data_IF_843681785603
#
_entry.id   IF_843681785603
#
_cell.length_a   1.000
_cell.length_b   1.000
_cell.length_c   1.000
_cell.angle_alpha   90.00
_cell.angle_beta   90.00
_cell.angle_gamma   90.00
#
_symmetry.space_group_name_H-M   'P 1'
#
loop_
_entity.id
_entity.type
_entity.pdbx_description
1 polymer ?
#
# COMPACT_ATOMS: atom_id res chain seq x y z
N UNK A 1 16.82 -9.66 -0.02
CA UNK A 1 16.61 -11.07 0.16
C UNK A 1 16.01 -11.77 1.01
N UNK A 2 15.92 -13.02 1.05
CA UNK A 2 14.92 -13.67 2.15
C UNK A 2 15.86 -14.33 2.93
N UNK A 3 15.43 -13.98 4.12
CA UNK A 3 16.49 -15.33 5.31
C UNK A 3 15.70 -15.78 6.05
N UNK A 4 16.11 -17.38 6.29
CA UNK A 4 14.95 -17.78 7.24
C UNK A 4 16.07 -18.45 8.22
N UNK A 5 15.65 -17.63 9.60
CA UNK A 5 16.66 -17.78 10.55
C UNK A 5 16.03 -18.57 11.75
N UNK A 6 16.94 -20.35 11.65
CA UNK A 6 16.45 -21.31 13.20
C UNK A 6 17.32 -21.63 13.81
N UNK A 7 16.91 -21.71 15.02
CA UNK A 7 17.36 -21.77 16.21
C UNK A 7 17.89 -23.29 16.99
N UNK A 8 17.32 -23.89 16.59
CA UNK A 8 17.29 -25.91 16.60
C UNK A 8 17.33 -26.69 15.30
N UNK A 9 17.75 -27.78 15.22
CA UNK A 9 18.01 -28.35 14.19
C UNK A 9 16.53 -28.71 13.65
N UNK A 10 15.34 -29.37 14.29
CA UNK A 10 14.14 -29.18 13.51
C UNK A 10 14.00 -27.86 13.08
N UNK A 11 13.78 -26.79 13.65
CA UNK A 11 13.35 -25.62 12.74
C UNK A 11 14.66 -25.08 11.59
N UNK A 12 16.10 -26.15 11.45
CA UNK A 12 16.45 -26.29 10.22
C UNK A 12 16.25 -26.87 9.27
N UNK A 13 15.92 -27.80 9.82
CA UNK A 13 15.07 -29.12 8.35
C UNK A 13 13.46 -28.50 8.05
N UNK A 14 12.82 -27.60 8.84
CA UNK A 14 12.32 -26.87 8.40
C UNK A 14 12.29 -26.00 7.42
N UNK A 15 13.47 -24.91 7.61
CA UNK A 15 13.85 -23.59 7.06
C UNK A 15 14.73 -24.31 5.97
N UNK A 16 15.39 -25.40 5.54
CA UNK A 16 15.92 -26.25 4.23
C UNK A 16 14.67 -26.43 3.05
N UNK A 17 13.47 -26.96 3.84
CA UNK A 17 12.32 -27.19 3.57
C UNK A 17 12.01 -26.01 2.35
N UNK A 18 11.30 -24.87 3.36
CA UNK A 18 10.57 -23.55 2.98
C UNK A 18 11.31 -23.25 2.20
N UNK A 19 13.13 -23.19 2.46
CA UNK A 19 13.87 -22.34 1.03
C UNK A 19 14.28 -23.35 -0.02
N UNK A 20 13.70 -24.29 -0.43
CA UNK A 20 13.49 -25.11 -1.46
C UNK A 20 12.26 -24.92 -2.24
N UNK A 21 11.31 -24.54 -1.68
CA UNK A 21 10.17 -23.40 -2.34
C UNK A 21 10.39 -22.07 -2.86
N UNK A 22 11.17 -20.99 -2.12
CA UNK A 22 11.12 -19.84 -2.02
C UNK A 22 12.47 -20.01 -2.71
N UNK A 23 12.61 -19.20 -4.16
CA UNK A 23 13.69 -18.69 -4.77
C UNK A 23 14.66 -17.58 -4.24
N UNK A 24 15.57 -17.62 -4.22
CA UNK A 24 16.02 -16.56 -3.23
C UNK A 24 15.99 -16.85 -1.69
N UNK A 25 15.79 -17.81 -1.14
CA UNK A 25 15.71 -17.81 0.08
C UNK A 25 17.29 -18.35 0.88
N UNK A 26 17.87 -18.00 1.87
CA UNK A 26 18.83 -18.40 2.50
C UNK A 26 18.50 -18.99 3.73
N UNK A 27 19.26 -20.28 4.30
CA UNK A 27 19.18 -20.44 5.55
C UNK A 27 19.76 -19.91 6.07
N UNK A 28 20.04 -19.70 7.29
CA UNK A 28 21.03 -19.13 8.65
C UNK A 28 20.69 -19.73 10.10
N UNK A 29 21.33 -21.14 9.96
CA UNK A 29 21.09 -21.77 11.10
C UNK A 29 21.80 -21.40 12.01
N UNK A 30 21.65 -20.82 13.10
CA UNK A 30 21.94 -20.62 14.65
C UNK A 30 23.27 -19.29 14.05
N UNK A 31 22.91 -18.04 13.81
CA UNK A 31 23.84 -16.84 13.39
C UNK A 31 24.66 -16.43 14.69
N UNK A 32 25.81 -16.61 14.02
CA UNK A 32 27.08 -15.57 15.41
C UNK A 32 27.61 -14.50 14.40
N UNK A 33 27.94 -13.46 15.63
CA UNK A 33 26.80 -13.38 17.11
C UNK A 33 25.40 -13.08 16.36
N UNK A 34 24.88 -13.63 17.11
CA UNK A 34 22.80 -13.73 16.70
C UNK A 34 22.62 -12.06 16.77
N UNK A 35 22.28 -11.99 17.28
CA UNK A 35 21.81 -10.44 17.68
C UNK A 35 22.14 -9.52 16.26
N UNK A 36 23.37 -9.61 16.20
CA UNK A 36 24.30 -8.23 15.47
C UNK A 36 23.47 -8.76 13.71
N UNK A 37 23.80 -10.11 13.52
CA UNK A 37 23.78 -10.46 12.58
C UNK A 37 22.38 -10.47 11.80
N UNK A 38 21.34 -10.53 13.02
CA UNK A 38 20.14 -10.98 12.50
C UNK A 38 19.54 -9.29 12.23
N UNK A 39 20.01 -8.70 13.24
CA UNK A 39 20.03 -6.90 12.77
C UNK A 39 20.65 -6.71 11.56
N UNK A 40 21.31 -6.72 10.79
CA UNK A 40 22.20 -6.39 9.82
C UNK A 40 21.18 -7.10 9.17
N UNK A 41 20.46 -8.08 8.58
CA UNK A 41 19.58 -8.43 7.79
C UNK A 41 18.56 -7.44 7.70
N UNK A 42 18.11 -7.15 8.96
CA UNK A 42 16.77 -6.80 8.74
C UNK A 42 17.03 -4.83 8.46
N UNK A 43 18.20 -4.43 8.77
CA UNK A 43 18.60 -3.10 8.63
C UNK A 43 19.38 -3.24 6.76
N UNK A 44 19.33 -4.03 6.54
CA UNK A 44 19.77 -4.06 4.76
C UNK A 44 18.34 -4.04 4.17
N UNK A 45 16.89 -4.28 4.58
CA UNK A 45 16.06 -4.45 3.49
C UNK A 45 15.42 -6.08 3.65
N UNK A 46 16.54 -6.94 3.75
CA UNK A 46 16.23 -8.53 3.49
C UNK A 46 14.59 -9.10 4.50
N UNK A 47 13.81 -9.61 4.16
CA UNK A 47 12.71 -10.13 4.30
C UNK A 47 13.11 -11.02 4.95
N UNK A 48 12.57 -11.37 6.66
CA UNK A 48 12.96 -12.24 7.77
C UNK A 48 11.94 -13.67 7.53
N UNK A 49 12.76 -15.00 8.00
CA UNK A 49 11.73 -15.80 8.09
C UNK A 49 12.07 -16.46 9.35
N UNK A 50 11.28 -16.59 10.88
CA UNK A 50 12.24 -16.79 12.18
C UNK A 50 11.38 -18.11 12.32
N UNK A 51 12.32 -19.53 12.21
CA UNK A 51 11.54 -20.76 13.13
C UNK A 51 12.30 -20.99 14.34
N UNK A 52 11.81 -19.80 15.46
CA UNK A 52 11.80 -19.91 16.87
C UNK A 52 10.32 -19.50 17.31
N UNK A 53 10.62 -18.89 18.84
CA UNK A 53 9.83 -18.10 19.84
C UNK A 53 9.62 -17.06 19.39
N UNK A 54 8.35 -16.18 19.12
CA UNK A 54 8.34 -14.58 18.96
C UNK A 54 8.93 -14.10 20.04
N UNK A 55 8.93 -14.39 20.71
CA UNK A 55 9.72 -13.74 22.40
C UNK A 55 11.35 -13.55 21.70
N UNK A 56 11.73 -13.79 21.12
CA UNK A 56 13.40 -13.94 20.74
C UNK A 56 13.01 -13.02 19.27
N UNK A 57 12.07 -12.87 18.75
CA UNK A 57 12.37 -11.92 17.57
C UNK A 57 12.11 -10.81 18.18
N UNK A 58 11.12 -10.22 18.83
CA UNK A 58 10.75 -8.96 19.23
C UNK A 58 11.95 -8.32 19.96
N UNK A 59 12.52 -9.08 20.57
CA UNK A 59 13.70 -8.69 21.71
C UNK A 59 14.77 -8.77 20.70
N UNK A 60 14.98 -9.08 19.64
CA UNK A 60 16.10 -9.04 19.00
C UNK A 60 16.02 -8.17 18.00
N UNK A 61 14.64 -7.51 17.21
CA UNK A 61 14.52 -6.44 16.17
C UNK A 61 14.24 -5.68 16.99
N UNK A 62 13.68 -5.36 17.89
CA UNK A 62 12.54 -3.84 18.59
C UNK A 62 13.43 -2.75 18.73
N UNK A 63 15.29 -3.11 18.83
CA UNK A 63 16.42 -1.84 18.99
C UNK A 63 16.18 -1.19 18.13
N UNK A 64 16.01 -2.11 16.03
CA UNK A 64 16.11 -1.49 15.01
C UNK A 64 14.95 -1.15 14.44
N UNK A 65 13.54 -1.40 14.82
CA UNK A 65 12.45 -0.93 14.23
C UNK A 65 12.57 0.68 14.20
N UNK A 66 11.91 1.07 12.52
CA UNK A 66 11.69 2.19 12.70
C UNK A 66 10.34 2.31 12.44
N UNK A 67 9.64 2.18 11.37
CA UNK A 67 8.08 1.96 10.89
C UNK A 67 7.59 1.40 10.50
N UNK A 68 6.22 0.98 10.55
CA UNK A 68 5.83 0.04 9.09
C UNK A 68 5.62 -0.27 7.86
N UNK A 69 6.35 1.41 7.03
CA UNK A 69 6.36 1.79 5.83
C UNK A 69 8.03 1.61 5.29
N UNK A 70 9.02 1.40 6.28
CA UNK A 70 10.35 1.12 6.19
C UNK A 70 10.76 -0.21 6.61
N UNK A 71 10.46 -1.00 7.44
CA UNK A 71 10.74 -1.67 8.22
C UNK A 71 10.41 -3.37 7.02
N UNK A 72 11.29 -4.03 6.85
CA UNK A 72 10.97 -5.04 5.73
C UNK A 72 9.77 -6.34 6.51
N UNK A 73 9.19 -6.87 5.78
CA UNK A 73 8.32 -8.37 6.29
C UNK A 73 9.24 -9.15 7.15
N UNK A 74 8.46 -9.40 8.12
CA UNK A 74 8.71 -10.05 9.54
C UNK A 74 7.78 -11.66 9.56
N UNK A 75 8.29 -12.71 9.15
CA UNK A 75 7.36 -13.72 9.58
C UNK A 75 7.82 -14.74 10.58
N UNK A 76 7.10 -15.17 11.61
CA UNK A 76 7.14 -16.55 12.28
C UNK A 76 6.98 -17.49 11.82
N UNK A 77 7.23 -18.65 12.27
CA UNK A 77 6.92 -19.82 12.23
C UNK A 77 7.33 -20.91 13.37
N UNK A 78 6.22 -21.81 13.70
CA UNK A 78 6.31 -22.93 14.92
C UNK A 78 7.38 -23.74 14.08
N UNK A 79 8.22 -24.24 14.84
CA UNK A 79 9.56 -25.78 14.53
C UNK A 79 8.46 -27.10 14.05
N UNK A 80 7.21 -26.87 14.15
CA UNK A 80 5.97 -28.12 13.47
C UNK A 80 5.75 -27.44 11.90
N UNK A 81 5.83 -26.37 11.59
CA UNK A 81 5.73 -25.41 10.29
C UNK A 81 3.72 -26.20 10.08
N UNK A 82 3.22 -25.62 11.71
CA UNK A 82 1.99 -25.31 11.63
C UNK A 82 1.05 -24.02 11.42
N UNK A 83 1.85 -22.80 11.44
CA UNK A 83 1.50 -21.72 11.47
C UNK A 83 2.46 -21.06 10.78
N UNK A 84 2.08 -20.03 10.19
CA UNK A 84 2.75 -18.43 9.78
C UNK A 84 2.26 -17.29 10.18
N UNK A 85 2.73 -16.13 10.70
CA UNK A 85 2.75 -15.75 11.57
C UNK A 85 3.06 -14.26 11.28
N UNK A 86 2.53 -13.16 10.53
CA UNK A 86 3.42 -11.72 10.31
C UNK A 86 2.97 -10.77 11.32
N UNK A 87 4.77 -10.82 11.67
CA UNK A 87 5.03 -10.38 12.98
C UNK A 87 5.28 -8.51 12.59
N UNK A 88 5.98 -8.44 11.74
CA UNK A 88 6.11 -7.10 11.33
C UNK A 88 5.74 -6.48 9.81
N UNK A 89 5.30 -5.54 9.80
CA UNK A 89 4.65 -4.64 8.55
C UNK A 89 3.94 -5.70 7.89
N UNK A 90 2.91 -6.26 8.54
CA UNK A 90 1.90 -6.76 8.14
C UNK A 90 1.10 -6.42 6.58
N UNK A 91 0.54 -4.89 6.72
CA UNK A 91 0.36 -4.84 5.53
C UNK A 91 1.06 -4.04 4.72
N UNK A 92 1.01 -2.98 5.21
CA UNK A 92 2.36 -2.34 4.56
C UNK A 92 3.37 -2.71 3.58
N UNK A 93 4.05 -3.40 4.65
CA UNK A 93 5.34 -4.14 4.03
C UNK A 93 4.92 -5.32 3.28
N UNK A 94 3.47 -5.57 3.50
CA UNK A 94 3.31 -6.90 2.53
C UNK A 94 4.04 -8.68 3.19
N UNK A 95 3.93 -8.09 4.74
CA UNK A 95 3.48 -9.55 5.05
C UNK A 95 2.68 -10.48 5.02
N UNK A 96 1.40 -9.78 5.40
CA UNK A 96 0.00 -10.97 5.31
C UNK A 96 0.10 -11.49 3.92
N UNK A 97 0.37 -10.90 2.83
CA UNK A 97 0.41 -11.58 1.94
C UNK A 97 1.23 -12.80 2.09
N UNK A 98 2.52 -12.45 1.59
CA UNK A 98 3.64 -13.38 1.79
C UNK A 98 3.22 -14.18 3.45
N UNK A 99 2.85 -14.32 4.36
CA UNK A 99 2.37 -15.34 4.98
C UNK A 99 1.41 -16.06 4.66
N UNK A 100 0.50 -15.70 3.76
CA UNK A 100 -0.94 -16.37 3.28
C UNK A 100 0.12 -17.52 2.19
N UNK A 101 0.68 -16.80 1.15
CA UNK A 101 1.43 -17.67 0.16
C UNK A 101 2.69 -18.40 0.88
N UNK A 102 3.37 -18.09 2.25
CA UNK A 102 3.90 -19.35 2.61
C UNK A 102 3.66 -20.33 3.16
N UNK A 103 2.29 -19.91 3.91
CA UNK A 103 1.54 -21.18 4.42
C UNK A 103 1.01 -21.95 3.50
N UNK A 104 0.56 -21.23 2.00
CA UNK A 104 0.19 -22.27 0.99
C UNK A 104 1.18 -22.96 0.46
N UNK A 105 2.61 -22.71 0.37
CA UNK A 105 3.60 -23.60 0.04
C UNK A 105 4.10 -24.76 1.51
N UNK A 106 3.64 -24.64 2.21
CA UNK A 106 4.24 -25.63 2.96
C UNK A 106 3.06 -26.27 4.02
N UNK A 107 1.61 -26.22 3.20
CA UNK A 107 0.53 -26.53 4.22
C UNK A 107 0.30 -25.97 5.70
N UNK A 108 0.63 -24.57 5.83
CA UNK A 108 0.22 -24.38 7.15
C UNK A 108 -0.82 -23.55 7.03
N UNK A 109 -1.09 -23.03 8.41
CA UNK A 109 -2.62 -22.36 8.93
C UNK A 109 -1.60 -20.74 8.81
N UNK A 110 -2.22 -19.50 7.94
CA UNK A 110 -1.74 -18.33 8.84
C UNK A 110 -2.41 -17.95 9.45
N UNK A 111 -1.71 -17.34 10.37
CA UNK A 111 -2.28 -16.39 11.48
C UNK A 111 -2.56 -14.73 11.46
N UNK A 112 -3.32 -14.09 10.62
CA UNK A 112 -3.54 -13.06 10.31
C UNK A 112 -4.42 -11.99 11.18
N UNK A 113 -3.90 -11.44 12.09
CA UNK A 113 -4.46 -10.86 13.41
C UNK A 113 -4.86 -9.09 12.64
N UNK A 114 -4.39 -8.63 11.73
CA UNK A 114 -4.04 -7.57 11.33
C UNK A 114 -6.08 -7.48 10.67
N UNK A 115 -6.54 -6.07 11.73
CA UNK A 115 -8.07 -6.01 11.34
C UNK A 115 -8.39 -5.93 9.61
N UNK A 116 -9.17 -6.59 9.47
CA UNK A 116 -10.46 -6.76 8.31
C UNK A 116 -10.08 -5.50 7.82
N UNK A 117 -10.77 -4.49 7.98
CA UNK A 117 -10.13 -2.96 7.24
C UNK A 117 -9.58 -2.57 6.43
N UNK A 118 -8.30 -3.37 6.99
CA UNK A 118 -6.79 -2.92 6.24
C UNK A 118 -6.74 -4.09 5.44
N UNK A 119 -7.22 -4.97 5.37
CA UNK A 119 -6.91 -6.18 4.12
C UNK A 119 -7.77 -5.70 2.74
N UNK A 120 -8.98 -4.83 2.53
CA UNK A 120 -9.36 -4.42 1.49
C UNK A 120 -9.67 -2.67 1.49
N UNK A 121 -8.06 -2.10 1.04
CA UNK A 121 -8.13 -1.11 0.58
C UNK A 121 -9.40 -0.32 -0.53
N UNK A 122 -9.75 0.24 -0.39
CA UNK A 122 -10.53 1.36 -1.34
C UNK A 122 -9.62 2.47 -2.44
N UNK A 123 -9.71 2.68 -3.45
CA UNK A 123 -8.76 3.26 -4.08
C UNK A 123 -9.56 4.46 -4.90
N UNK A 124 -9.21 5.35 -5.29
CA UNK A 124 -9.45 6.57 -5.74
C UNK A 124 -9.00 7.98 -6.39
N UNK A 125 -9.40 8.14 -7.32
CA UNK A 125 -8.37 8.33 -8.73
C UNK A 125 -8.51 9.63 -9.00
N UNK A 126 -7.67 11.27 -8.68
CA UNK A 126 -8.08 12.29 -9.05
C UNK A 126 -7.26 12.61 -10.20
N UNK A 127 -8.10 13.62 -11.16
CA UNK A 127 -7.04 14.10 -12.35
C UNK A 127 -7.16 15.67 -12.49
N UNK A 128 -6.83 15.72 -13.11
CA UNK A 128 -6.87 17.27 -13.67
C UNK A 128 -6.22 17.52 -15.11
N UNK A 129 -7.10 18.09 -16.17
CA UNK A 129 -5.65 18.86 -17.26
C UNK A 129 -6.59 20.14 -18.04
N UNK A 130 -5.91 20.01 -19.06
CA UNK A 130 -5.99 21.13 -20.11
C UNK A 130 -7.57 20.68 -20.41
N UNK A 131 -7.69 21.70 -21.57
CA UNK A 131 -9.67 21.35 -22.07
C UNK A 131 -9.00 20.84 -23.21
N UNK A 132 -10.14 20.07 -23.19
CA UNK A 132 -10.14 18.62 -24.74
C UNK A 132 -8.70 17.75 -24.67
N UNK A 133 -8.19 17.44 -23.33
CA UNK A 133 -7.51 16.89 -23.39
C UNK A 133 -7.55 15.52 -24.08
N UNK A 134 -7.39 14.83 -24.65
CA UNK A 134 -7.32 13.65 -25.32
C UNK A 134 -8.23 12.12 -24.52
N UNK A 135 -8.81 11.43 -24.84
CA UNK A 135 -9.05 10.39 -23.68
C UNK A 135 -7.92 9.41 -23.62
N UNK A 136 -7.18 9.27 -24.67
CA UNK A 136 -6.56 8.06 -24.59
C UNK A 136 -5.03 8.57 -23.61
N UNK A 137 -4.83 10.02 -24.10
CA UNK A 137 -3.53 10.56 -22.93
C UNK A 137 -3.96 10.24 -21.66
N UNK A 138 -5.15 10.76 -20.72
CA UNK A 138 -5.99 10.29 -20.05
C UNK A 138 -5.92 9.16 -19.68
N UNK A 139 -6.20 8.07 -20.51
CA UNK A 139 -5.83 6.63 -20.15
C UNK A 139 -4.95 6.01 -20.10
N UNK A 140 -4.05 6.49 -21.00
CA UNK A 140 -2.33 5.90 -20.81
C UNK A 140 -1.79 6.45 -19.10
N UNK A 141 -2.06 7.86 -18.69
CA UNK A 141 -1.46 8.37 -17.94
C UNK A 141 -1.91 7.36 -16.44
N UNK A 142 -3.18 7.19 -16.52
CA UNK A 142 -3.77 6.54 -15.72
C UNK A 142 -3.50 5.04 -15.14
N UNK A 143 -3.37 4.35 -16.13
CA UNK A 143 -3.25 3.10 -16.24
C UNK A 143 -1.75 3.09 -15.99
N UNK A 144 -0.79 3.73 -16.57
CA UNK A 144 0.70 3.46 -15.59
C UNK A 144 0.41 4.29 -14.63
N UNK A 145 -0.34 5.16 -13.54
CA UNK A 145 -0.38 5.35 -12.36
C UNK A 145 -0.48 4.24 -11.66
N UNK A 146 -1.33 3.43 -12.18
CA UNK A 146 -2.40 2.01 -11.61
C UNK A 146 -1.35 1.06 -11.29
N UNK A 147 -0.60 0.86 -13.29
CA UNK A 147 0.53 -0.41 -12.71
C UNK A 147 1.55 -0.12 -11.80
N UNK A 148 2.67 1.32 -11.93
CA UNK A 148 3.35 1.36 -10.37
C UNK A 148 3.21 0.97 -9.46
N UNK A 149 1.42 1.34 -9.08
CA UNK A 149 1.06 1.14 -7.52
C UNK A 149 1.17 -0.62 -7.74
N UNK A 150 0.89 -1.28 -8.61
CA UNK A 150 0.58 -2.65 -8.53
C UNK A 150 -1.12 -3.11 -8.74
N UNK A 151 -2.02 -2.05 -9.07
CA UNK A 151 -3.42 -1.62 -8.68
C UNK A 151 -4.03 -2.14 -9.75
N UNK A 152 -4.89 -2.86 -9.72
CA UNK A 152 -5.76 -3.21 -11.12
C UNK A 152 -7.07 -2.25 -10.51
N UNK A 153 -7.47 -1.93 -12.05
CA UNK A 153 -8.58 -0.70 -12.64
C UNK A 153 -9.80 -1.07 -11.27
N UNK A 154 -10.35 -2.32 -11.23
CA UNK A 154 -11.47 -2.89 -10.35
C UNK A 154 -10.90 -2.87 -8.97
N UNK A 155 -10.03 -2.41 -8.30
CA UNK A 155 -10.30 -1.64 -7.00
C UNK A 155 -10.23 0.06 -6.89
N UNK A 156 -10.35 0.38 -8.34
CA UNK A 156 -10.53 2.07 -7.96
C UNK A 156 -12.08 2.53 -7.97
N UNK A 157 -12.44 2.95 -7.08
CA UNK A 157 -14.34 3.37 -7.20
C UNK A 157 -14.29 4.56 -7.44
N UNK A 158 -13.86 5.17 -7.84
CA UNK A 158 -14.07 6.68 -8.76
C UNK A 158 -12.89 7.53 -9.11
N UNK A 159 -13.57 8.27 -10.27
CA UNK A 159 -12.08 9.11 -10.77
C UNK A 159 -12.66 10.48 -11.07
N UNK A 160 -11.96 11.26 -9.82
CA UNK A 160 -12.47 12.41 -9.87
C UNK A 160 -12.01 13.49 -10.11
N UNK A 161 -12.70 14.90 -10.24
CA UNK A 161 -11.75 16.06 -10.42
C UNK A 161 -12.07 17.45 -9.83
N UNK A 162 -11.94 18.91 -10.06
CA UNK A 162 -12.53 19.85 -9.75
C UNK A 162 -13.83 20.24 -11.13
N UNK A 163 -14.73 20.82 -10.04
CA UNK A 163 -16.14 21.57 -10.60
C UNK A 163 -16.38 22.13 -11.65
N UNK A 164 -15.15 23.02 -11.98
CA UNK A 164 -15.03 23.49 -13.24
C UNK A 164 -14.75 22.66 -14.45
N UNK A 165 -14.46 21.32 -14.29
CA UNK A 165 -13.78 20.41 -15.40
C UNK A 165 -15.20 19.18 -15.50
N UNK A 166 -16.39 19.82 -14.70
CA UNK A 166 -17.83 18.56 -14.75
C UNK A 166 -18.14 18.69 -16.36
N UNK A 167 -17.94 19.53 -17.08
CA UNK A 167 -17.82 19.54 -18.54
C UNK A 167 -16.80 18.68 -19.56
N UNK A 168 -15.61 18.29 -18.72
CA UNK A 168 -14.64 17.74 -19.25
C UNK A 168 -14.82 16.50 -20.44
N UNK A 169 -14.99 16.55 -21.45
CA UNK A 169 -15.69 15.53 -22.28
C UNK A 169 -14.66 14.04 -22.13
N UNK A 170 -12.85 14.68 -21.60
CA UNK A 170 -11.93 13.25 -22.04
C UNK A 170 -11.97 12.52 -20.52
N UNK A 171 -12.26 13.54 -19.77
CA UNK A 171 -12.40 12.82 -18.22
C UNK A 171 -13.92 12.04 -17.67
N UNK A 172 -14.72 12.83 -18.42
CA UNK A 172 -15.97 11.98 -18.47
C UNK A 172 -16.25 10.27 -19.25
N UNK A 173 -15.50 10.37 -20.74
CA UNK A 173 -15.56 9.74 -21.92
C UNK A 173 -14.36 8.16 -20.76
N UNK A 174 -13.60 8.73 -20.31
CA UNK A 174 -12.80 7.68 -19.47
C UNK A 174 -13.21 7.00 -18.45
N UNK A 175 -14.31 7.94 -17.70
CA UNK A 175 -14.45 7.10 -16.26
C UNK A 175 -15.74 6.29 -16.75
N UNK A 176 -16.42 6.81 -17.60
CA UNK A 176 -17.76 5.74 -18.78
C UNK A 176 -17.13 4.67 -19.26
N UNK A 177 -15.74 4.85 -19.79
CA UNK A 177 -15.23 3.59 -20.51
C UNK A 177 -14.54 2.59 -19.49
N UNK A 178 -14.34 2.78 -18.44
CA UNK A 178 -13.44 2.54 -17.21
C UNK A 178 -14.94 1.50 -15.95
N UNK A 179 -16.43 2.28 -16.51
CA UNK A 179 -17.60 1.86 -15.72
C UNK A 179 -17.20 2.77 -14.17
N UNK A 180 -16.53 3.90 -13.98
CA UNK A 180 -16.12 4.25 -12.85
C UNK A 180 -17.26 5.54 -12.63
N UNK A 181 -17.72 5.78 -11.84
CA UNK A 181 -18.53 7.11 -11.32
C UNK A 181 -17.46 8.23 -11.52
N UNK A 182 -17.74 9.52 -12.40
CA UNK A 182 -16.78 10.43 -12.68
C UNK A 182 -17.72 11.41 -11.63
N UNK A 183 -16.96 12.27 -10.48
CA UNK A 183 -16.86 13.13 -9.39
C UNK A 183 -16.45 14.23 -9.69
N UNK A 184 -17.14 15.83 -9.23
CA UNK A 184 -16.33 16.83 -9.30
C UNK A 184 -16.79 17.75 -7.98
N UNK A 185 -15.50 18.04 -7.36
CA UNK A 185 -16.26 18.49 -6.23
C UNK A 185 -15.31 20.34 -6.15
N UNK A 186 -16.33 21.01 -5.45
CA UNK A 186 -15.50 22.56 -5.65
C UNK A 186 -14.79 22.68 -4.99
N UNK A 187 -13.66 24.24 -4.60
CA UNK A 187 -12.75 24.55 -4.26
C UNK A 187 -12.97 24.44 -2.61
N UNK A 188 -14.15 24.96 -2.51
CA UNK A 188 -14.24 24.53 -0.27
C UNK A 188 -13.81 23.44 -0.15
N UNK A 189 -14.62 22.51 -0.58
CA UNK A 189 -14.58 20.82 -0.30
C UNK A 189 -12.79 20.57 -0.91
N UNK A 190 -12.51 20.37 -1.88
CA UNK A 190 -11.09 20.58 -1.93
C UNK A 190 -10.02 21.33 -1.13
N UNK A 191 -10.37 22.05 -0.53
CA UNK A 191 -9.41 22.77 0.22
C UNK A 191 -9.67 22.14 1.32
N UNK A 192 -10.20 21.32 2.11
CA UNK A 192 -9.90 20.90 3.14
C UNK A 192 -9.18 19.82 3.55
N UNK A 193 -8.68 19.31 2.61
CA UNK A 193 -7.68 18.04 2.80
C UNK A 193 -6.11 18.86 2.13
N UNK A 194 -5.91 20.48 1.88
CA UNK A 194 -4.79 20.78 1.31
C UNK A 194 -3.73 20.48 2.59
N UNK A 195 -3.41 20.59 3.95
CA UNK A 195 -2.34 19.87 4.70
C UNK A 195 -2.31 18.68 4.08
N UNK A 196 -2.63 17.65 3.47
CA UNK A 196 -2.69 16.39 3.05
C UNK A 196 -1.93 16.45 1.95
N UNK A 197 -1.87 17.65 0.91
CA UNK A 197 -1.25 17.57 0.00
C UNK A 197 0.32 17.31 -0.12
N UNK A 198 0.90 16.49 -1.42
CA UNK A 198 2.20 16.46 -1.21
C UNK A 198 3.21 17.83 -1.65
N UNK A 199 2.22 19.01 -2.90
CA UNK A 199 3.18 19.20 -3.31
C UNK A 199 2.14 21.05 -3.22
N UNK A 200 2.74 22.38 -3.29
CA UNK A 200 1.49 23.33 -3.49
C UNK A 200 1.92 24.01 -4.66
N UNK A 201 1.35 24.57 -5.53
CA UNK A 201 1.69 24.86 -6.89
C UNK A 201 1.10 26.11 -6.49
N UNK A 202 1.31 27.46 -6.79
CA UNK A 202 0.46 28.70 -6.66
C UNK A 202 0.22 28.98 -8.07
N UNK A 203 0.82 28.46 -9.05
CA UNK A 203 0.08 28.62 -10.08
C UNK A 203 -1.19 27.90 -10.45
N UNK A 204 -1.50 26.60 -9.82
CA UNK A 204 -2.90 26.17 -10.21
C UNK A 204 -3.56 27.00 -9.25
N UNK A 205 -3.60 27.19 -8.22
CA UNK A 205 -4.27 28.36 -7.07
C UNK A 205 -4.62 29.60 -7.26
N UNK A 206 -3.88 30.01 -8.45
CA UNK A 206 -4.10 31.26 -8.65
C UNK A 206 -5.31 30.86 -9.89
N UNK A 207 -5.01 29.98 -10.85
CA UNK A 207 -6.19 29.73 -11.89
C UNK A 207 -7.39 29.27 -11.43
N UNK A 208 -7.22 28.06 -10.17
CA UNK A 208 -8.24 27.50 -10.10
C UNK A 208 -8.98 27.27 -8.39
N UNK A 209 -8.17 28.13 -7.81
CA UNK A 209 -8.38 28.02 -6.40
C UNK A 209 -7.83 27.27 -4.83
N UNK A 210 -7.34 26.28 -5.72
CA UNK A 210 -6.54 24.91 -4.93
C UNK A 210 -5.05 24.88 -5.40
N UNK A 211 -4.56 24.55 -4.45
CA UNK A 211 -3.14 24.40 -4.50
C UNK A 211 -2.74 22.77 -5.76
N UNK A 212 -3.65 22.02 -5.77
CA UNK A 212 -3.41 20.89 -7.01
C UNK A 212 -4.78 19.88 -7.07
N UNK A 213 -5.41 20.27 -8.26
CA UNK A 213 -6.33 19.35 -8.41
C UNK A 213 -5.89 17.82 -8.60
N UNK A 214 -5.66 17.19 -9.07
CA UNK A 214 -5.21 15.56 -9.03
C UNK A 214 -5.25 15.05 -7.24
N UNK A 215 -4.41 15.57 -6.06
CA UNK A 215 -3.87 15.20 -5.07
C UNK A 215 -5.24 15.42 -4.67
N UNK A 216 -6.37 17.10 -4.23
CA UNK A 216 -7.21 17.27 -3.84
C UNK A 216 -8.62 15.88 -3.86
N UNK A 217 -8.60 16.51 -5.42
CA UNK A 217 -9.69 15.69 -5.41
C UNK A 217 -9.74 13.72 -5.37
N UNK A 218 -8.54 13.36 -5.67
CA UNK A 218 -8.32 11.86 -5.09
C UNK A 218 -7.98 11.94 -3.38
N UNK A 219 -7.87 12.67 -2.25
CA UNK A 219 -7.74 12.68 -1.61
C UNK A 219 -9.80 12.75 -0.41
N UNK A 220 -10.10 13.59 -0.84
CA UNK A 220 -11.36 14.21 -1.08
C UNK A 220 -12.38 13.34 -1.33
N UNK A 221 -12.42 12.78 -2.15
CA UNK A 221 -12.98 11.16 -2.58
C UNK A 221 -12.82 10.60 -1.62
N UNK A 222 -11.74 10.21 -1.58
CA UNK A 222 -11.78 9.04 -0.58
C UNK A 222 -11.91 9.25 0.75
N UNK A 223 -11.89 10.52 1.28
CA UNK A 223 -12.65 10.80 2.27
C UNK A 223 -13.68 10.94 2.93
N UNK A 224 -15.05 10.97 1.97
CA UNK A 224 -15.96 11.29 1.27
C UNK A 224 -16.33 9.37 1.68
N UNK A 225 -15.72 8.45 1.19
CA UNK A 225 -16.27 7.25 1.22
C UNK A 225 -16.32 7.00 2.73
N UNK A 226 -14.87 7.47 3.44
CA UNK A 226 -15.47 7.07 5.18
C UNK A 226 -16.53 7.73 5.57
N UNK A 227 -17.00 9.17 5.53
CA UNK A 227 -18.30 9.44 5.98
C UNK A 227 -19.46 9.05 5.49
N UNK A 228 -19.37 8.61 4.31
CA UNK A 228 -20.64 7.31 4.19
C UNK A 228 -21.08 6.61 4.67
N UNK A 229 -19.87 5.86 5.59
CA UNK A 229 -19.57 4.44 6.08
C UNK A 229 -20.09 5.37 7.67
N UNK A 230 -21.24 5.37 8.33
CA UNK A 230 -21.37 5.77 9.67
C UNK A 230 -21.85 4.49 10.90
N UNK A 231 -20.74 4.21 11.10
CA UNK A 231 -20.33 3.68 12.79
C UNK A 231 -18.93 4.22 13.12
N UNK A 232 -19.30 5.03 13.99
CA UNK A 232 -17.80 5.23 14.82
C UNK A 232 -16.52 4.38 15.13
N UNK A 233 -15.55 5.06 15.02
CA UNK A 233 -14.25 4.55 15.44
C UNK A 233 -13.13 3.58 14.09
N UNK A 234 -12.09 4.32 13.72
CA UNK A 234 -11.10 4.59 14.45
C UNK A 234 -9.85 5.10 13.34
N UNK A 235 -9.59 6.50 13.49
CA UNK A 235 -8.16 7.14 12.64
C UNK A 235 -8.52 6.85 11.62
N UNK A 236 -9.07 6.77 10.58
CA UNK A 236 -9.36 6.47 9.16
C UNK A 236 -8.78 7.44 8.27
N UNK A 237 -8.32 7.65 7.69
CA UNK A 237 -7.86 8.94 7.00
C UNK A 237 -7.36 8.78 5.68
N UNK A 238 -7.92 9.14 4.26
CA UNK A 238 -7.18 9.47 3.37
C UNK A 238 -6.05 9.60 3.16
N UNK A 239 -5.15 9.02 2.87
CA UNK A 239 -4.04 8.80 2.36
C UNK A 239 -3.62 8.86 0.96
N UNK A 240 -2.24 9.61 0.47
CA UNK A 240 -1.63 9.81 -0.79
C UNK A 240 -1.11 8.44 -1.16
N UNK A 241 -1.62 7.72 -1.53
CA UNK A 241 -0.65 6.69 -2.62
C UNK A 241 0.40 6.92 -3.27
N UNK A 242 0.28 7.05 -4.54
CA UNK A 242 0.70 8.31 -5.33
C UNK A 242 0.43 9.29 -5.56
N UNK A 243 1.31 10.61 -4.82
CA UNK A 243 1.76 12.08 -5.08
C UNK A 243 1.29 12.10 -7.21
N UNK A 244 1.11 13.28 -7.26
CA UNK A 244 0.93 13.55 -8.68
C UNK A 244 1.79 13.65 -9.32
N UNK A 245 1.10 12.04 -10.45
CA UNK A 245 2.33 12.36 -11.76
C UNK A 245 1.50 13.08 -12.53
N UNK A 246 2.36 13.76 -13.57
CA UNK A 246 2.26 14.72 -14.35
C UNK A 246 2.58 14.23 -16.14
N UNK A 247 2.17 14.61 -16.67
CA UNK A 247 2.04 14.86 -18.54
C UNK A 247 2.30 16.44 -19.13
N UNK A 248 3.05 16.67 -20.27
CA UNK A 248 2.26 17.90 -20.96
C UNK A 248 0.99 18.68 -20.55
N UNK A 249 0.32 17.30 -20.51
CA UNK A 249 -1.60 18.02 -20.62
C UNK A 249 -2.55 17.36 -19.25
N UNK A 250 -2.25 16.33 -18.29
CA UNK A 250 -2.77 15.74 -17.54
C UNK A 250 -1.75 15.83 -16.17
N UNK A 251 -2.59 15.57 -15.22
CA UNK A 251 -2.04 15.27 -13.84
C UNK A 251 -2.71 14.05 -13.15
N UNK A 252 -2.71 13.05 -12.64
CA UNK A 252 -3.46 11.98 -12.33
C UNK A 252 -2.40 11.56 -10.55
N UNK A 253 -3.20 10.88 -9.65
CA UNK A 253 -2.46 10.82 -8.22
C UNK A 253 -4.05 10.06 -7.94
N UNK A 254 -3.09 8.79 -6.79
CA UNK A 254 -4.15 8.31 -6.13
C UNK A 254 -4.10 7.96 -4.74
N UNK A 255 -5.36 7.87 -4.13
CA UNK A 255 -5.59 7.97 -2.78
C UNK A 255 -6.32 6.86 -2.35
N UNK A 256 -5.83 6.42 -1.28
CA UNK A 256 -6.28 5.12 -0.68
C UNK A 256 -7.17 5.29 0.84
N UNK A 257 -8.07 4.50 0.83
CA UNK A 257 -8.88 4.38 2.46
C UNK A 257 -9.45 3.21 3.02
N UNK A 258 -9.17 2.74 3.39
CA UNK A 258 -9.87 1.29 4.45
C UNK A 258 -11.00 1.88 4.95
N UNK A 259 -11.93 1.02 4.35
CA UNK A 259 -13.42 1.29 4.74
C UNK A 259 -13.32 0.05 5.56
N UNK A 260 -13.99 0.04 7.09
CA UNK A 260 -15.06 -0.54 8.48
C UNK A 260 -15.65 -1.58 8.05
#
# INVERSE_FOLDING_TARGET
MIRIISLTEQGKNLGDKVSSLIEGAVVCHKPQPFITQVQSFFSAGDRLIFICATGIVMRTLAPVLVDKYKDPAVLVLDEQGRFVIPLLSGHEGGANDWALQVADLINAEPVITTANSYLQPKYTVGMGCERNCPEEELERLLMECLAQQGLAIEQVSSLSSIDIKADEVGLISLAAKLGLPYLTWDKTELSSVEAQLSTRSEYVFKTVGVYGVAESAALYSAQQMLLSQTDNEIDAQAELVMNKQKTTKATCAIARVYLA
#
